data_IF_770131071327
#
_entry.id   IF_770131071327
#
_cell.length_a   1.000
_cell.length_b   1.000
_cell.length_c   1.000
_cell.angle_alpha   90.00
_cell.angle_beta   90.00
_cell.angle_gamma   90.00
#
_symmetry.space_group_name_H-M   'P 1'
#
loop_
_entity.id
_entity.type
_entity.pdbx_description
1 polymer ?
#
# COMPACT_ATOMS: atom_id res chain seq x y z
N UNK A 1 -31.51 0.34 40.63
CA UNK A 1 -30.30 -0.10 40.95
C UNK A 1 -29.45 -1.21 40.09
N UNK A 2 -30.86 -1.95 39.80
CA UNK A 2 -29.67 -4.06 39.59
C UNK A 2 -30.09 -3.48 38.32
N UNK A 3 -30.72 -2.93 37.43
CA UNK A 3 -30.49 -2.91 35.75
C UNK A 3 -29.54 -1.75 35.22
N UNK A 4 -29.00 -0.62 35.91
CA UNK A 4 -28.02 0.18 35.71
C UNK A 4 -26.09 -0.61 35.85
N UNK A 5 -26.53 -1.67 36.52
CA UNK A 5 -25.81 -2.28 36.95
C UNK A 5 -25.11 -3.26 36.01
N UNK A 6 -26.13 -4.14 35.67
CA UNK A 6 -26.10 -5.13 34.52
C UNK A 6 -25.83 -4.68 33.17
N UNK A 7 -26.75 -3.04 32.92
CA UNK A 7 -25.50 -2.36 31.82
C UNK A 7 -24.64 -1.94 31.82
N UNK A 8 -24.13 -1.43 32.59
CA UNK A 8 -22.77 -1.06 32.92
C UNK A 8 -21.90 -2.23 32.92
N UNK A 9 -21.90 -3.00 33.33
CA UNK A 9 -21.31 -4.49 33.31
C UNK A 9 -20.93 -5.54 32.01
N UNK A 10 -22.25 -5.45 31.43
CA UNK A 10 -22.63 -5.77 29.72
C UNK A 10 -21.58 -4.95 29.06
N UNK A 11 -21.73 -3.56 29.28
CA UNK A 11 -20.76 -2.49 28.80
C UNK A 11 -19.62 -2.84 28.74
N UNK A 12 -18.93 -2.87 29.92
CA UNK A 12 -17.51 -3.45 30.28
C UNK A 12 -17.19 -4.56 29.40
N UNK A 13 -17.90 -5.47 29.48
CA UNK A 13 -17.32 -6.82 28.40
C UNK A 13 -18.05 -6.75 26.91
N UNK A 14 -18.70 -5.99 26.55
CA UNK A 14 -19.18 -5.89 25.44
C UNK A 14 -18.24 -4.72 24.29
N UNK A 15 -17.90 -3.72 24.54
CA UNK A 15 -17.31 -2.57 24.34
C UNK A 15 -15.66 -3.28 23.89
N UNK A 16 -14.94 -3.50 25.01
CA UNK A 16 -13.58 -4.53 24.61
C UNK A 16 -13.99 -5.32 23.67
N UNK A 17 -15.00 -6.49 23.76
CA UNK A 17 -14.78 -7.19 23.25
C UNK A 17 -14.94 -6.88 21.47
N UNK A 18 -16.18 -5.88 21.59
CA UNK A 18 -16.43 -5.34 19.75
C UNK A 18 -15.01 -4.79 19.26
N UNK A 19 -14.10 -3.78 19.81
CA UNK A 19 -12.69 -2.89 20.06
C UNK A 19 -11.86 -4.13 19.36
N UNK A 20 -11.32 -5.22 20.91
CA UNK A 20 -10.70 -6.38 20.34
C UNK A 20 -10.95 -6.75 18.73
N UNK A 21 -11.52 -7.55 18.87
CA UNK A 21 -12.28 -8.08 17.28
C UNK A 21 -12.41 -7.35 16.11
N UNK A 22 -12.53 -5.93 16.09
CA UNK A 22 -12.75 -4.92 14.63
C UNK A 22 -11.31 -4.59 14.53
N UNK A 23 -10.30 -4.41 15.48
CA UNK A 23 -9.17 -3.90 15.45
C UNK A 23 -8.21 -5.12 15.15
N UNK A 24 -8.71 -6.43 15.30
CA UNK A 24 -7.97 -7.45 15.27
C UNK A 24 -7.38 -7.62 13.61
N UNK A 25 -5.90 -8.51 13.52
CA UNK A 25 -5.28 -8.28 12.38
C UNK A 25 -6.20 -9.23 11.16
N UNK A 26 -7.44 -10.25 11.92
CA UNK A 26 -8.19 -10.99 11.35
C UNK A 26 -8.96 -9.81 10.71
N UNK A 27 -9.33 -8.88 11.05
CA UNK A 27 -10.35 -7.74 10.32
C UNK A 27 -9.90 -7.14 9.77
N UNK A 28 -8.78 -6.91 9.91
CA UNK A 28 -8.10 -5.47 8.96
C UNK A 28 -6.52 -6.40 8.17
N UNK A 29 -7.13 -7.26 7.76
CA UNK A 29 -6.50 -8.03 6.60
C UNK A 29 -4.98 -7.97 6.61
N UNK A 30 -4.63 -8.05 7.83
CA UNK A 30 -3.01 -8.14 7.76
C UNK A 30 -2.26 -9.13 8.48
N UNK A 31 -1.28 -9.32 6.93
CA UNK A 31 -0.82 -10.39 6.75
C UNK A 31 -1.71 -11.58 5.32
N UNK A 32 -2.69 -10.97 4.94
CA UNK A 32 -3.29 -11.35 3.83
C UNK A 32 -1.95 -11.58 2.60
N UNK A 33 -2.05 -12.88 2.46
CA UNK A 33 -1.04 -13.15 1.05
C UNK A 33 -1.53 -14.03 0.22
N UNK A 34 -2.70 -13.61 -0.66
CA UNK A 34 -3.67 -14.67 -1.48
C UNK A 34 -2.04 -15.19 -2.71
N UNK A 35 -2.74 -16.89 -2.90
CA UNK A 35 -1.69 -17.34 -3.78
C UNK A 35 -2.13 -16.49 -5.21
N UNK A 36 -1.27 -16.27 -5.75
CA UNK A 36 -1.29 -15.02 -7.46
C UNK A 36 -1.55 -16.28 -8.94
N UNK A 37 -2.07 -15.91 -9.82
CA UNK A 37 -1.85 -16.58 -10.96
C UNK A 37 -0.44 -17.17 -11.39
N UNK A 38 0.09 -16.20 -10.89
CA UNK A 38 1.82 -16.32 -11.22
C UNK A 38 2.44 -16.39 -10.12
N UNK A 39 3.17 -17.07 -9.72
CA UNK A 39 4.37 -16.57 -8.36
C UNK A 39 5.54 -15.66 -8.54
N UNK A 40 4.52 -14.19 -8.70
CA UNK A 40 5.93 -13.53 -9.31
C UNK A 40 6.76 -12.79 -7.81
N UNK A 41 7.58 -12.98 -8.17
CA UNK A 41 8.30 -12.55 -6.66
C UNK A 41 9.03 -10.91 -6.42
N UNK A 42 8.50 -10.26 -5.90
CA UNK A 42 9.07 -8.77 -5.90
C UNK A 42 10.62 -8.56 -5.18
N UNK A 43 10.92 -9.80 -3.92
CA UNK A 43 12.10 -9.86 -3.51
C UNK A 43 13.12 -10.21 -4.39
N UNK A 44 12.77 -10.67 -5.96
CA UNK A 44 14.24 -10.96 -7.03
C UNK A 44 14.09 -9.90 -7.51
N UNK A 45 12.56 -9.32 -8.02
CA UNK A 45 12.84 -8.25 -9.15
C UNK A 45 13.15 -6.37 -8.64
N UNK A 46 12.63 -6.28 -7.21
CA UNK A 46 12.59 -4.68 -7.05
C UNK A 46 13.98 -4.96 -5.93
N UNK A 47 14.30 -6.49 -4.99
CA UNK A 47 15.04 -5.87 -4.08
C UNK A 47 16.74 -6.74 -4.69
N UNK A 48 16.46 -7.71 -5.43
CA UNK A 48 17.79 -8.48 -6.52
C UNK A 48 18.55 -7.92 -6.89
N UNK A 49 16.98 -7.83 -8.22
CA UNK A 49 17.85 -6.85 -9.74
C UNK A 49 17.78 -5.54 -9.73
N UNK A 50 16.99 -5.04 -8.31
CA UNK A 50 17.38 -3.53 -8.31
C UNK A 50 16.22 -2.68 -9.35
N UNK A 51 14.84 -3.15 -9.85
CA UNK A 51 14.13 -2.75 -10.74
C UNK A 51 13.47 -1.93 -10.21
N UNK A 52 13.31 -0.40 -10.77
CA UNK A 52 13.09 0.61 -9.96
C UNK A 52 10.92 0.52 -9.78
N UNK A 53 10.28 0.71 -8.82
CA UNK A 53 9.22 0.53 -8.93
C UNK A 53 7.90 0.57 -10.10
N UNK A 54 8.26 1.97 -10.60
CA UNK A 54 7.60 2.63 -12.15
C UNK A 54 8.09 1.91 -12.80
N UNK A 55 8.97 1.45 -12.96
CA UNK A 55 9.00 0.42 -14.37
C UNK A 55 7.43 -0.50 -14.74
N UNK A 56 7.15 -1.05 -13.67
CA UNK A 56 5.92 -2.16 -13.47
C UNK A 56 4.34 -1.33 -13.41
N UNK A 57 4.52 -0.44 -12.29
CA UNK A 57 3.84 0.58 -11.68
C UNK A 57 3.82 2.19 -12.06
N UNK A 58 3.89 1.98 -13.49
CA UNK A 58 3.93 3.65 -14.13
C UNK A 58 3.25 4.67 -13.75
N UNK A 59 1.76 4.35 -13.16
CA UNK A 59 0.62 5.25 -13.46
C UNK A 59 0.96 5.93 -11.30
N UNK A 60 1.57 5.09 -10.83
CA UNK A 60 1.19 5.82 -9.30
C UNK A 60 1.81 7.14 -9.20
N UNK A 61 2.68 7.39 -9.88
CA UNK A 61 3.16 9.26 -9.90
C UNK A 61 1.83 10.45 -10.36
N UNK A 62 1.37 9.57 -11.60
CA UNK A 62 0.27 10.55 -12.07
C UNK A 62 -1.54 10.26 -12.24
N UNK A 63 -1.47 9.21 -11.73
CA UNK A 63 -3.10 8.86 -11.09
C UNK A 63 -3.26 8.57 -10.04
N UNK A 64 -4.54 8.03 -9.74
CA UNK A 64 -5.20 7.76 -8.29
C UNK A 64 -4.88 6.36 -8.38
N UNK A 65 -4.84 5.66 -8.94
CA UNK A 65 -5.00 4.47 -9.61
C UNK A 65 -3.59 3.54 -9.76
N UNK A 66 -2.72 3.43 -8.85
CA UNK A 66 -0.89 2.59 -9.71
C UNK A 66 -1.60 1.33 -10.25
N UNK A 67 -1.52 0.96 -11.83
CA UNK A 67 -1.66 0.07 -12.18
C UNK A 67 -1.00 -0.99 -12.00
N UNK A 68 -1.36 -2.08 -12.55
CA UNK A 68 -0.35 -3.69 -12.16
C UNK A 68 0.25 -3.45 -14.13
N UNK A 69 0.73 -4.06 -14.12
CA UNK A 69 1.99 -4.00 -15.41
C UNK A 69 0.74 -5.03 -16.05
N UNK A 70 0.81 -4.42 -17.95
CA UNK A 70 0.24 -5.53 -18.64
C UNK A 70 1.02 -6.77 -18.99
N UNK A 71 0.47 -7.84 -19.50
CA UNK A 71 1.72 -8.88 -19.69
C UNK A 71 2.87 -8.68 -20.31
N UNK A 72 2.71 -7.26 -21.38
CA UNK A 72 3.56 -6.67 -22.18
C UNK A 72 5.12 -6.00 -21.41
N UNK A 73 4.75 -5.59 -20.27
CA UNK A 73 6.11 -5.10 -19.52
C UNK A 73 6.76 -6.28 -18.85
N UNK A 74 6.13 -7.83 -18.77
CA UNK A 74 6.80 -8.88 -18.71
C UNK A 74 7.50 -9.16 -19.65
N UNK A 75 7.01 -9.18 -20.50
CA UNK A 75 7.51 -9.76 -21.93
C UNK A 75 8.59 -8.94 -22.99
N UNK A 76 8.86 -7.97 -22.36
CA UNK A 76 10.19 -6.79 -22.57
C UNK A 76 11.63 -8.05 -21.81
N UNK A 77 11.26 -8.93 -21.27
CA UNK A 77 12.41 -9.24 -20.68
C UNK A 77 12.08 -11.31 -20.63
N UNK A 78 10.72 -11.34 -20.27
CA UNK A 78 10.71 -12.58 -20.17
C UNK A 78 10.70 -13.58 -21.56
N UNK A 79 10.54 -12.94 -22.97
CA UNK A 79 10.70 -12.90 -24.13
C UNK A 79 12.24 -13.79 -23.86
N UNK A 80 13.53 -13.74 -23.44
CA UNK A 80 14.31 -13.82 -23.20
C UNK A 80 15.10 -14.99 -22.12
N UNK A 81 14.27 -14.27 -21.26
CA UNK A 81 15.05 -14.84 -19.74
C UNK A 81 13.77 -15.77 -18.99
N UNK A 82 14.18 -17.30 -19.07
CA UNK A 82 13.40 -17.83 -18.79
C UNK A 82 12.43 -18.24 -19.54
N UNK A 83 12.57 -18.06 -20.73
CA UNK A 83 11.16 -18.22 -21.72
C UNK A 83 10.49 -19.27 -21.50
N UNK A 84 10.99 -20.83 -21.30
CA UNK A 84 10.21 -21.88 -21.92
C UNK A 84 9.71 -21.71 -20.36
N UNK A 85 10.17 -21.31 -19.30
CA UNK A 85 10.02 -21.86 -17.75
C UNK A 85 8.28 -21.87 -17.90
N UNK A 86 7.89 -23.15 -17.19
CA UNK A 86 6.54 -23.86 -17.03
C UNK A 86 6.23 -22.68 -16.00
N UNK A 87 6.75 -22.07 -15.45
CA UNK A 87 5.84 -21.23 -14.54
C UNK A 87 5.00 -19.74 -14.64
N UNK A 88 6.15 -19.62 -16.22
CA UNK A 88 5.36 -18.18 -16.89
C UNK A 88 4.26 -18.63 -17.75
N UNK A 89 3.98 -20.15 -18.15
CA UNK A 89 2.31 -20.42 -18.88
C UNK A 89 1.82 -19.61 -18.95
N UNK A 90 1.04 -19.09 -17.70
CA UNK A 90 0.25 -17.74 -17.53
C UNK A 90 0.42 -16.95 -18.09
N UNK A 91 1.48 -15.96 -18.16
CA UNK A 91 2.10 -15.27 -18.76
C UNK A 91 1.95 -15.41 -20.14
N UNK A 92 2.46 -16.12 -20.84
CA UNK A 92 2.56 -16.64 -22.17
C UNK A 92 1.32 -16.65 -23.00
N UNK A 93 0.60 -17.21 -22.22
CA UNK A 93 -0.63 -17.58 -22.65
C UNK A 93 -1.46 -16.06 -22.56
N UNK A 94 -1.33 -15.30 -21.56
CA UNK A 94 -2.10 -13.39 -21.34
C UNK A 94 -1.57 -12.76 -22.70
N UNK A 95 -0.40 -12.95 -22.70
CA UNK A 95 -0.04 -11.98 -23.90
C UNK A 95 0.01 -12.73 -25.19
N UNK A 96 0.02 -13.92 -25.38
CA UNK A 96 -0.41 -14.09 -26.93
C UNK A 96 -1.65 -14.34 -27.26
N UNK A 97 -2.91 -14.27 -25.90
CA UNK A 97 -4.69 -13.90 -26.24
C UNK A 97 -4.44 -12.20 -26.40
N UNK A 98 -3.96 -11.60 -25.69
CA UNK A 98 -4.10 -9.98 -25.32
C UNK A 98 -5.17 -9.84 -24.26
N UNK A 99 -5.49 -11.31 -23.20
CA UNK A 99 -6.41 -10.42 -22.18
C UNK A 99 -5.48 -10.74 -20.75
N UNK A 100 -5.79 -9.69 -20.32
CA UNK A 100 -5.33 -9.78 -18.86
C UNK A 100 -5.49 -10.88 -17.92
N UNK A 101 -3.98 -10.77 -17.24
CA UNK A 101 -3.78 -11.24 -15.62
C UNK A 101 -4.46 -11.01 -15.08
N UNK A 102 -5.49 -12.20 -14.16
CA UNK A 102 -6.45 -12.01 -13.60
C UNK A 102 -5.63 -12.57 -11.82
N UNK A 103 -5.33 -10.97 -11.73
CA UNK A 103 -4.38 -10.65 -10.17
C UNK A 103 -5.65 -10.76 -9.08
N UNK A 104 -5.24 -11.23 -8.12
CA UNK A 104 -5.96 -11.32 -6.56
C UNK A 104 -5.40 -9.79 -6.26
N UNK A 105 -6.13 -8.75 -5.88
CA UNK A 105 -5.86 -7.83 -4.75
C UNK A 105 -5.62 -8.06 -3.65
N UNK A 106 -4.14 -7.15 -3.27
CA UNK A 106 -3.85 -7.89 -1.64
C UNK A 106 -4.49 -6.72 -0.65
N UNK A 107 -4.11 -5.23 -1.22
CA UNK A 107 -4.83 -4.37 -0.71
C UNK A 107 -5.94 -3.86 -1.33
N UNK A 108 -6.98 -4.11 -0.82
CA UNK A 108 -8.47 -3.73 -1.18
C UNK A 108 -9.28 -2.78 -0.50
N UNK A 109 -9.49 -1.57 -0.87
CA UNK A 109 -10.21 -0.18 0.34
C UNK A 109 -11.77 -0.48 -0.37
N UNK A 110 -12.61 -0.25 -0.01
CA UNK A 110 -14.16 0.11 0.13
C UNK A 110 -14.19 0.67 -0.80
N UNK A 111 -14.98 0.47 -2.09
CA UNK A 111 -15.51 1.04 -2.83
C UNK A 111 -15.71 2.81 -2.94
N UNK A 112 -16.61 3.00 -1.77
CA UNK A 112 -16.80 4.44 -1.32
C UNK A 112 -15.51 5.12 -0.63
N UNK A 113 -14.16 4.58 -0.71
CA UNK A 113 -13.14 5.19 -0.46
C UNK A 113 -12.30 5.50 -1.93
N UNK A 114 -12.04 6.80 -2.12
CA UNK A 114 -11.31 7.61 -3.42
C UNK A 114 -9.87 7.49 -2.49
N UNK A 115 -9.01 6.57 -2.57
CA UNK A 115 -7.15 6.86 -2.97
C UNK A 115 -7.13 7.16 -3.99
N UNK A 116 -5.94 8.37 -3.94
CA UNK A 116 -5.23 8.81 -4.81
C UNK A 116 -3.59 8.75 -4.38
N UNK A 117 -3.06 7.56 -5.30
CA UNK A 117 -1.57 7.14 -5.42
C UNK A 117 -1.05 8.41 -5.33
N UNK A 118 -1.18 9.66 -6.77
CA UNK A 118 -0.17 10.23 -7.06
C UNK A 118 -0.82 11.72 -6.23
N UNK A 119 -1.52 11.91 -5.39
CA UNK A 119 -1.44 12.77 -4.22
C UNK A 119 -0.44 12.41 -3.25
N UNK A 120 -0.49 11.21 -2.57
CA UNK A 120 0.63 10.91 -1.33
C UNK A 120 2.46 10.76 -2.29
N UNK A 121 2.35 10.04 -3.34
CA UNK A 121 4.16 10.20 -4.22
C UNK A 121 4.18 11.47 -4.01
N UNK A 122 3.87 12.40 -5.21
CA UNK A 122 4.16 13.86 -4.76
C UNK A 122 4.23 14.74 -3.84
N UNK A 123 3.64 14.33 -2.94
CA UNK A 123 3.63 14.66 -1.16
C UNK A 123 5.15 13.80 -0.52
N UNK A 124 5.82 13.09 -0.83
CA UNK A 124 6.69 12.87 -0.33
C UNK A 124 6.49 11.44 0.47
N UNK A 125 5.19 10.40 0.58
CA UNK A 125 4.85 9.53 1.18
C UNK A 125 5.98 8.16 0.47
N UNK A 126 6.51 7.56 0.46
CA UNK A 126 7.41 6.49 0.08
C UNK A 126 6.55 5.05 0.38
N UNK A 127 6.79 4.63 -0.94
CA UNK A 127 6.13 3.37 -1.06
C UNK A 127 6.28 2.24 0.24
N UNK A 128 6.94 1.87 1.17
CA UNK A 128 7.51 1.10 2.20
C UNK A 128 6.52 1.79 3.41
N UNK A 129 5.98 3.12 3.63
CA UNK A 129 4.73 3.65 4.62
C UNK A 129 3.92 2.94 4.71
N UNK A 130 3.41 2.41 3.36
CA UNK A 130 2.02 1.59 3.90
C UNK A 130 1.84 0.02 2.91
N UNK A 131 3.40 -0.21 2.05
CA UNK A 131 3.02 -1.24 1.61
C UNK A 131 4.39 -2.17 2.37
N UNK A 132 5.05 -2.04 2.99
CA UNK A 132 6.19 -2.41 3.66
C UNK A 132 6.95 -2.81 2.83
N UNK A 133 8.03 -3.60 3.55
CA UNK A 133 9.10 -4.12 2.49
C UNK A 133 9.16 -4.83 1.46
N UNK A 134 8.54 -4.77 0.49
CA UNK A 134 8.05 -4.87 -0.80
C UNK A 134 9.13 -5.79 -1.63
N UNK A 135 10.41 -4.82 -1.93
CA UNK A 135 11.44 -5.35 -2.37
C UNK A 135 12.11 -6.55 -1.42
N UNK A 136 11.56 -7.30 -0.10
CA UNK A 136 11.82 -8.36 0.47
C UNK A 136 10.86 -9.13 0.21
N UNK A 137 9.78 -8.98 0.05
CA UNK A 137 8.01 -10.01 -0.51
C UNK A 137 8.83 -11.12 -1.39
N UNK A 138 8.56 -12.41 -1.64
CA UNK A 138 8.68 -13.08 -2.39
C UNK A 138 7.28 -13.27 -2.75
N UNK A 139 6.15 -13.19 -1.84
CA UNK A 139 4.42 -12.71 -2.17
C UNK A 139 4.22 -11.51 -1.89
N UNK A 140 3.75 -10.90 -2.12
CA UNK A 140 2.87 -10.01 -1.09
C UNK A 140 1.99 -10.01 -0.38
N UNK A 141 2.12 -8.94 0.50
CA UNK A 141 1.58 -9.02 1.79
C UNK A 141 1.00 -7.88 2.32
N UNK A 142 -0.39 -7.68 3.02
CA UNK A 142 -0.75 -6.90 3.80
C UNK A 142 -0.34 -6.64 4.82
N UNK A 143 0.63 -5.28 5.24
CA UNK A 143 1.81 -4.97 6.09
C UNK A 143 0.92 -4.09 6.87
N UNK A 144 -0.01 -3.15 6.81
CA UNK A 144 -0.88 -1.74 7.97
C UNK A 144 -2.30 -2.48 7.19
N UNK A 145 -2.64 -1.84 8.54
CA UNK A 145 -4.40 -2.29 8.47
C UNK A 145 -4.63 -1.47 7.51
N UNK A 146 -4.41 -0.35 6.45
CA UNK A 146 -5.25 0.82 5.95
C UNK A 146 -6.95 0.99 5.98
N UNK A 147 -6.82 0.57 7.47
CA UNK A 147 -7.67 1.27 8.46
C UNK A 147 -8.15 3.31 8.34
N UNK A 148 -9.27 3.78 8.24
CA UNK A 148 -9.60 4.88 8.26
C UNK A 148 -8.96 6.14 9.49
N UNK A 149 -8.77 5.07 10.59
CA UNK A 149 -8.30 5.47 11.94
C UNK A 149 -6.49 5.87 11.27
N UNK A 150 -6.08 4.70 10.78
CA UNK A 150 -4.31 4.38 10.52
C UNK A 150 -4.56 5.36 9.63
N UNK A 151 -5.28 5.54 8.56
CA UNK A 151 -5.19 6.74 7.40
C UNK A 151 -4.62 7.99 8.50
N UNK A 152 -6.13 8.79 8.84
CA UNK A 152 -6.42 9.64 9.92
C UNK A 152 -5.11 9.69 10.59
N UNK A 153 -4.34 8.98 11.51
CA UNK A 153 -3.30 9.08 11.85
C UNK A 153 -2.18 10.03 11.71
N UNK A 154 -1.71 9.27 10.15
CA UNK A 154 -0.70 10.03 9.36
C UNK A 154 -1.38 11.28 8.47
N UNK A 155 -2.76 11.42 8.51
CA UNK A 155 -3.08 13.03 8.18
C UNK A 155 -3.12 14.05 9.06
N UNK A 156 -3.33 13.13 10.59
CA UNK A 156 -3.40 14.66 11.41
C UNK A 156 -1.36 15.22 11.85
N UNK A 157 -0.15 14.29 11.48
CA UNK A 157 0.53 14.28 11.70
C UNK A 157 1.32 13.75 10.68
N UNK A 158 1.60 14.13 9.05
CA UNK A 158 2.22 13.42 8.09
C UNK A 158 3.81 13.23 8.47
N UNK A 159 4.35 14.51 9.12
CA UNK A 159 6.05 14.29 9.22
C UNK A 159 6.81 13.42 9.85
N UNK A 160 6.14 12.42 10.03
CA UNK A 160 7.21 11.39 10.44
C UNK A 160 7.44 10.59 9.46
N UNK A 161 6.45 10.40 8.31
CA UNK A 161 6.27 9.28 7.26
C UNK A 161 6.85 9.90 5.54
N UNK A 162 7.08 11.65 5.86
CA UNK A 162 7.95 12.59 4.60
C UNK A 162 9.09 12.26 4.34
N UNK A 163 9.26 12.23 3.28
CA UNK A 163 10.82 11.95 2.56
C UNK A 163 11.01 13.00 1.22
N UNK A 164 12.40 12.90 0.79
CA UNK A 164 12.33 13.75 -0.39
C UNK A 164 11.84 12.69 -1.55
N UNK A 165 11.35 13.33 -2.70
CA UNK A 165 11.39 12.87 -3.34
C UNK A 165 12.06 11.57 -4.21
N UNK A 166 13.43 12.28 -4.59
CA UNK A 166 14.23 10.85 -4.68
C UNK A 166 14.35 9.44 -3.99
N UNK A 167 13.71 9.65 -3.27
CA UNK A 167 13.86 8.43 -1.77
C UNK A 167 12.40 8.21 -1.58
N UNK A 168 11.21 8.06 -2.75
CA UNK A 168 9.82 7.59 -2.69
C UNK A 168 9.79 6.06 -2.49
N UNK A 169 10.93 5.60 -3.66
CA UNK A 169 10.86 3.84 -4.30
C UNK A 169 12.11 3.14 -3.40
N UNK A 170 12.89 4.13 -2.76
CA UNK A 170 13.82 3.25 -1.64
C UNK A 170 13.55 2.93 -0.74
N UNK A 171 13.35 1.61 -0.69
CA UNK A 171 12.77 0.86 0.00
C UNK A 171 13.28 0.45 1.84
N UNK A 172 14.66 0.61 1.53
CA UNK A 172 15.59 0.59 2.94
C UNK A 172 15.51 1.98 3.49
N UNK A 173 15.33 3.07 3.04
CA UNK A 173 14.53 4.56 3.25
C UNK A 173 13.96 4.26 4.24
N UNK A 174 14.84 5.00 5.48
CA UNK A 174 13.64 5.20 7.21
C UNK A 174 13.58 6.69 7.34
N UNK A 175 12.61 7.13 7.90
CA UNK A 175 12.36 7.98 7.75
C UNK A 175 13.55 9.02 9.56
N UNK A 176 14.13 9.96 9.51
CA UNK A 176 15.27 10.00 10.27
C UNK A 176 16.87 9.50 10.08
N UNK A 177 16.70 9.03 8.65
CA UNK A 177 18.27 7.97 8.63
C UNK A 177 19.03 9.33 8.18
N UNK A 178 18.46 10.58 7.42
CA UNK A 178 19.25 11.76 7.22
C UNK A 178 19.09 12.41 8.43
N UNK A 179 19.93 13.55 9.20
CA UNK A 179 19.53 14.47 9.81
C UNK A 179 19.43 15.52 9.33
N UNK A 180 19.62 15.89 7.72
CA UNK A 180 19.28 16.77 7.19
C UNK A 180 17.69 16.96 6.96
N UNK A 181 17.48 15.81 6.89
CA UNK A 181 15.67 15.93 6.15
C UNK A 181 15.28 16.01 7.59
N UNK A 182 14.01 16.93 7.36
CA UNK A 182 12.94 17.67 8.04
C UNK A 182 11.50 17.62 7.50
N UNK A 183 11.01 16.59 8.39
CA UNK A 183 9.30 16.56 8.01
C UNK A 183 8.50 17.64 7.82
N UNK A 184 8.98 18.36 8.98
CA UNK A 184 8.12 19.71 9.22
C UNK A 184 8.14 20.67 8.00
N UNK A 185 9.56 20.74 7.43
CA UNK A 185 10.68 21.69 6.20
C UNK A 185 9.71 21.04 5.31
N UNK A 186 9.85 19.26 4.88
CA UNK A 186 9.13 18.73 3.79
C UNK A 186 7.76 19.18 3.36
N UNK A 187 6.89 19.35 4.67
CA UNK A 187 5.66 19.73 4.90
C UNK A 187 5.00 20.74 3.97
N UNK A 188 5.92 21.71 4.23
CA UNK A 188 6.17 23.08 3.87
C UNK A 188 6.49 23.51 2.22
N UNK A 189 7.40 22.85 2.30
CA UNK A 189 8.33 22.79 0.55
C UNK A 189 7.10 21.86 -0.51
N UNK A 190 6.52 20.61 -0.30
CA UNK A 190 5.43 20.26 -0.37
C UNK A 190 4.13 20.80 -0.09
N UNK A 191 4.17 21.85 0.06
CA UNK A 191 2.42 22.57 0.36
C UNK A 191 1.44 21.38 1.07
N UNK A 192 1.89 20.83 1.53
CA UNK A 192 1.01 19.88 2.40
C UNK A 192 -0.22 20.53 2.92
N UNK A 193 -1.14 20.51 2.84
CA UNK A 193 -2.54 20.99 3.26
C UNK A 193 -2.59 20.86 4.83
N UNK A 194 -3.65 22.13 5.43
CA UNK A 194 -3.86 22.01 6.86
C UNK A 194 -4.35 20.10 7.40
N UNK A 195 -4.05 20.16 8.62
CA UNK A 195 -4.90 18.61 9.17
C UNK A 195 -6.36 19.14 9.11
N UNK A 196 -7.06 19.66 9.11
CA UNK A 196 -8.42 20.23 9.19
C UNK A 196 -9.05 19.89 7.37
N UNK A 197 -8.48 19.97 6.26
CA UNK A 197 -8.45 19.78 5.49
C UNK A 197 -8.36 18.37 5.07
N UNK A 198 -7.04 17.89 5.31
CA UNK A 198 -6.53 16.48 5.13
C UNK A 198 -7.68 15.37 5.91
N UNK A 199 -7.71 15.86 6.79
CA UNK A 199 -9.28 14.66 7.66
C UNK A 199 -10.44 15.21 7.48
N UNK A 200 -11.16 15.80 7.01
CA UNK A 200 -12.22 15.70 6.18
C UNK A 200 -12.78 15.09 5.78
N UNK A 201 -14.15 14.80 5.61
CA UNK A 201 -14.74 13.16 5.08
C UNK A 201 -14.73 13.32 3.15
N UNK A 202 -14.66 14.50 2.79
CA UNK A 202 -14.58 14.95 1.52
C UNK A 202 -13.27 14.65 0.92
N UNK A 203 -12.28 14.25 1.99
CA UNK A 203 -10.83 14.29 0.96
C UNK A 203 -11.00 12.58 0.49
N UNK A 204 -11.44 12.01 1.14
CA UNK A 204 -11.42 10.45 0.93
C UNK A 204 -12.66 9.60 0.52
N UNK A 205 -14.60 10.54 0.96
CA UNK A 205 -15.40 9.79 0.92
C UNK A 205 -16.21 10.80 -0.19
N UNK A 206 -16.43 9.86 -1.26
CA UNK A 206 -17.12 10.76 -2.56
C UNK A 206 -17.77 10.23 -3.62
#
# INVERSE_FOLDING_TARGET
MPALTVMALGALVYMPLVVGLGASPRTTAVGYAPQQPIAYSHALHAGTLGIDCRYCHSTVETSAFAAIPPAQVCMNCHAAIKADSPALAPLRESYARGTPLKWIKVHDLPDYVFFDHSAHVSRGVGCVSCHGRVDQMAVVRQTQPLSMAWCLDCHRRPEPHLRPLEHITTMNWAPGADPSVSGPALRKQYGIRSTEYLTNCTTCHR
#
